data_IF_164537362111
#
_entry.id   IF_164537362111
#
_cell.length_a   1.000
_cell.length_b   1.000
_cell.length_c   1.000
_cell.angle_alpha   90.00
_cell.angle_beta   90.00
_cell.angle_gamma   90.00
#
_symmetry.space_group_name_H-M   'P 1'
#
loop_
_entity.id
_entity.type
_entity.pdbx_description
1 polymer ?
#
# COMPACT_ATOMS: atom_id res chain seq x y z
N UNK A 1 0.23 -14.85 -9.60
CA UNK A 1 -1.32 -14.81 -9.71
C UNK A 1 -1.56 -15.94 -10.85
N UNK A 2 -2.92 -16.81 -10.87
CA UNK A 2 -3.47 -17.44 -11.65
C UNK A 2 -4.14 -15.95 -12.87
N UNK A 3 -3.21 -15.98 -14.12
CA UNK A 3 -3.48 -15.23 -15.21
C UNK A 3 -5.21 -15.09 -15.31
N UNK A 4 -5.94 -16.32 -16.00
CA UNK A 4 -7.10 -16.49 -16.19
C UNK A 4 -8.04 -15.96 -15.09
N UNK A 5 -7.93 -15.65 -13.64
CA UNK A 5 -8.82 -15.59 -12.88
C UNK A 5 -8.55 -14.14 -12.75
N UNK A 6 -7.34 -13.43 -13.15
CA UNK A 6 -6.95 -11.78 -13.13
C UNK A 6 -7.51 -11.53 -14.01
N UNK A 7 -7.75 -11.80 -15.39
CA UNK A 7 -7.95 -11.34 -16.51
C UNK A 7 -9.16 -11.21 -16.37
N UNK A 8 -10.25 -12.45 -15.43
CA UNK A 8 -11.68 -12.38 -15.38
C UNK A 8 -12.62 -10.89 -14.00
N UNK A 9 -11.43 -11.00 -13.43
CA UNK A 9 -11.79 -9.78 -12.46
C UNK A 9 -11.28 -8.35 -13.19
N UNK A 10 -10.41 -8.67 -13.89
CA UNK A 10 -10.11 -7.09 -14.86
C UNK A 10 -11.41 -6.70 -15.60
N UNK A 11 -11.58 -7.93 -16.83
CA UNK A 11 -12.79 -7.79 -17.21
C UNK A 11 -14.07 -7.05 -16.49
N UNK A 12 -14.56 -8.37 -15.23
CA UNK A 12 -15.47 -7.50 -14.46
C UNK A 12 -15.56 -5.96 -13.93
N UNK A 13 -14.64 -5.51 -13.68
CA UNK A 13 -13.72 -4.41 -13.30
C UNK A 13 -14.34 -3.10 -14.69
N UNK A 14 -14.02 -3.33 -16.30
CA UNK A 14 -13.43 -2.77 -17.16
C UNK A 14 -15.63 -2.60 -17.45
N UNK A 15 -16.25 -3.64 -17.65
CA UNK A 15 -17.48 -3.52 -17.46
C UNK A 15 -18.33 -2.93 -16.73
N UNK A 16 -17.88 -2.85 -15.22
CA UNK A 16 -18.48 -2.02 -14.53
C UNK A 16 -18.35 -0.98 -14.27
N UNK A 17 -17.16 0.06 -15.08
CA UNK A 17 -16.23 1.07 -14.75
C UNK A 17 -17.05 2.36 -14.90
N UNK A 18 -18.27 2.58 -15.47
CA UNK A 18 -18.91 3.42 -15.80
C UNK A 18 -19.97 3.38 -14.52
N UNK A 19 -20.67 2.52 -14.40
CA UNK A 19 -21.01 2.90 -12.90
C UNK A 19 -20.27 3.15 -11.25
N UNK A 20 -18.76 2.09 -11.85
CA UNK A 20 -17.75 3.13 -10.67
C UNK A 20 -17.57 4.53 -10.51
N UNK A 21 -17.39 5.36 -11.60
CA UNK A 21 -16.02 6.40 -12.04
C UNK A 21 -17.96 7.65 -12.23
N UNK A 22 -18.69 7.34 -11.87
CA UNK A 22 -20.08 8.73 -11.87
C UNK A 22 -21.51 8.36 -12.44
N UNK A 23 -21.57 6.81 -12.31
CA UNK A 23 -22.86 6.53 -12.26
C UNK A 23 -23.21 6.02 -10.61
N UNK A 24 -23.70 4.66 -10.00
CA UNK A 24 -24.13 4.40 -8.85
C UNK A 24 -23.17 4.29 -7.69
N UNK A 25 -21.56 4.38 -8.00
CA UNK A 25 -20.34 4.58 -6.86
C UNK A 25 -19.85 5.74 -7.66
N UNK A 26 -18.86 6.44 -6.48
CA UNK A 26 -17.94 7.21 -7.14
C UNK A 26 -16.39 6.85 -6.58
N UNK A 27 -16.38 5.74 -7.00
CA UNK A 27 -14.83 5.08 -6.65
C UNK A 27 -13.64 6.21 -7.45
N UNK A 28 -14.10 7.13 -8.69
CA UNK A 28 -12.91 8.10 -9.13
C UNK A 28 -12.79 9.08 -7.77
N UNK A 29 -13.16 8.46 -6.74
CA UNK A 29 -12.70 10.06 -5.61
C UNK A 29 -11.04 9.16 -5.44
N UNK A 30 -10.69 8.79 -5.77
CA UNK A 30 -9.17 7.61 -5.07
C UNK A 30 -8.23 9.11 -5.94
N UNK A 31 -8.50 9.28 -7.36
CA UNK A 31 -7.81 10.34 -7.95
C UNK A 31 -8.41 11.41 -7.68
N UNK A 32 -8.97 11.87 -7.37
CA UNK A 32 -9.09 13.13 -6.64
C UNK A 32 -8.50 13.57 -5.27
N UNK A 33 -8.93 12.72 -4.38
CA UNK A 33 -7.44 12.38 -2.77
C UNK A 33 -6.35 12.41 -3.32
N UNK A 34 -5.58 11.99 -4.38
CA UNK A 34 -4.09 11.95 -4.65
C UNK A 34 -4.08 13.54 -5.61
N UNK A 35 -4.79 13.92 -6.47
CA UNK A 35 -4.48 15.65 -6.84
C UNK A 35 -4.60 16.37 -5.69
N UNK A 36 -5.79 16.41 -5.09
CA UNK A 36 -5.75 16.74 -3.55
C UNK A 36 -4.82 17.10 -2.90
N UNK A 37 -3.98 15.69 -2.57
CA UNK A 37 -3.06 15.61 -1.50
C UNK A 37 -1.55 15.85 -2.97
N UNK A 38 -1.55 15.67 -3.43
CA UNK A 38 -0.04 16.12 -4.15
C UNK A 38 0.05 17.71 -4.72
N UNK A 39 -1.24 18.23 -4.73
CA UNK A 39 -1.49 19.73 -4.95
C UNK A 39 -1.14 20.45 -3.54
N UNK A 40 -1.55 19.84 -2.21
CA UNK A 40 -1.68 20.55 -1.13
C UNK A 40 -0.40 20.26 0.10
N UNK A 41 -0.01 19.50 -0.70
CA UNK A 41 0.87 18.44 0.55
C UNK A 41 2.13 19.23 0.34
N UNK A 42 2.91 19.53 -0.99
CA UNK A 42 4.05 20.17 -1.58
C UNK A 42 3.55 21.69 -1.63
N UNK A 43 2.74 22.22 -1.01
CA UNK A 43 2.60 23.45 -1.45
C UNK A 43 3.45 24.70 -0.73
N UNK A 44 4.43 25.13 -0.43
CA UNK A 44 4.80 25.74 0.11
C UNK A 44 4.60 26.72 1.61
N UNK A 45 3.19 27.26 1.35
CA UNK A 45 2.95 28.34 1.72
C UNK A 45 1.90 28.26 3.09
N UNK A 46 2.01 26.53 3.45
CA UNK A 46 0.90 25.92 4.89
C UNK A 46 1.50 26.98 6.09
N UNK A 47 1.19 27.17 7.13
CA UNK A 47 1.14 28.35 8.24
C UNK A 47 2.25 27.11 9.05
N UNK A 48 1.66 26.06 8.76
CA UNK A 48 2.05 24.47 10.16
C UNK A 48 1.22 23.57 9.81
N UNK A 49 1.93 22.06 10.13
CA UNK A 49 1.60 21.23 9.47
C UNK A 49 -0.08 20.82 9.44
N UNK A 50 -0.67 20.95 10.76
CA UNK A 50 -2.01 20.81 10.55
C UNK A 50 -3.17 21.58 9.35
N UNK A 51 -2.28 22.37 9.32
CA UNK A 51 -3.17 23.44 7.91
C UNK A 51 -2.31 22.40 6.49
N UNK A 52 -1.67 22.06 6.54
CA UNK A 52 -0.94 21.26 5.76
C UNK A 52 -1.90 19.85 5.18
N UNK A 53 -1.81 19.39 6.34
CA UNK A 53 -2.64 18.20 6.75
C UNK A 53 -4.18 18.25 6.35
N UNK A 54 -4.82 19.27 7.44
CA UNK A 54 -5.79 19.52 6.52
C UNK A 54 -6.16 19.31 5.37
N UNK A 55 -5.87 20.41 4.86
CA UNK A 55 -5.92 20.92 2.97
C UNK A 55 -5.71 19.88 2.14
N UNK A 56 -4.50 19.06 2.54
CA UNK A 56 -4.41 17.72 1.72
C UNK A 56 -5.46 16.81 1.92
N UNK A 57 -5.34 16.46 2.90
CA UNK A 57 -6.55 15.38 3.37
C UNK A 57 -7.90 15.70 2.99
N UNK A 58 -8.54 16.63 3.01
CA UNK A 58 -10.02 16.92 2.94
C UNK A 58 -10.59 16.10 1.85
N UNK A 59 -10.17 15.25 1.19
CA UNK A 59 -11.15 14.67 0.15
C UNK A 59 -10.33 12.60 0.67
N UNK A 60 -9.53 12.74 1.14
CA UNK A 60 -9.34 11.36 1.81
C UNK A 60 -9.86 10.56 2.92
N UNK A 61 -10.50 11.43 3.82
CA UNK A 61 -11.38 10.91 4.46
C UNK A 61 -12.21 9.53 4.39
N UNK A 62 -12.77 9.73 3.12
CA UNK A 62 -13.99 8.32 2.31
C UNK A 62 -12.62 7.18 2.43
N UNK A 63 -11.43 7.42 1.89
CA UNK A 63 -10.46 6.34 1.73
C UNK A 63 -9.72 5.58 2.82
N UNK A 64 -9.80 6.49 4.13
CA UNK A 64 -9.37 5.92 5.41
C UNK A 64 -10.68 5.55 6.37
N UNK A 65 -11.00 6.43 6.54
CA UNK A 65 -12.40 6.65 7.63
C UNK A 65 -13.39 5.51 6.81
N UNK A 66 -14.00 4.94 8.42
CA UNK A 66 -15.20 3.84 7.87
C UNK A 66 -16.04 4.41 9.61
N UNK A 67 -16.92 3.70 9.61
CA UNK A 67 -18.61 3.39 10.38
C UNK A 67 -17.56 3.96 11.89
N UNK A 68 -16.70 3.34 11.78
CA UNK A 68 -15.98 2.69 13.45
C UNK A 68 -14.58 3.49 13.73
N UNK A 69 -13.85 3.69 13.10
CA UNK A 69 -12.38 4.33 12.71
C UNK A 69 -12.43 5.60 11.68
N UNK A 70 -12.04 6.62 12.64
CA UNK A 70 -11.90 7.73 12.12
C UNK A 70 -10.21 8.37 11.99
N UNK A 71 -9.16 7.51 11.74
CA UNK A 71 -7.83 8.00 11.64
C UNK A 71 -7.76 9.51 11.09
N UNK A 72 -8.15 9.80 10.05
CA UNK A 72 -7.90 11.00 10.18
C UNK A 72 -8.40 12.41 10.78
N UNK A 73 -9.51 12.37 11.22
CA UNK A 73 -10.14 13.03 12.96
C UNK A 73 -8.95 12.61 13.95
N UNK A 74 -8.35 11.49 13.91
CA UNK A 74 -7.10 11.01 14.90
C UNK A 74 -5.69 11.75 15.38
N UNK A 75 -5.57 12.01 13.63
CA UNK A 75 -4.36 13.07 13.45
C UNK A 75 -4.28 14.04 14.60
N UNK A 76 -5.68 14.76 13.75
CA UNK A 76 -5.83 16.34 14.10
C UNK A 76 -5.77 15.47 16.05
N UNK A 77 -6.54 15.40 16.83
CA UNK A 77 -6.56 15.18 17.81
C UNK A 77 -5.20 14.66 18.41
N UNK A 78 -4.61 14.36 18.17
CA UNK A 78 -3.17 13.76 18.53
C UNK A 78 -2.18 15.04 18.49
N UNK A 79 -2.37 15.78 17.68
CA UNK A 79 -1.61 16.81 16.90
C UNK A 79 -2.16 18.03 17.81
N UNK A 80 -2.89 17.87 18.47
CA UNK A 80 -3.35 19.24 19.62
C UNK A 80 -2.78 19.01 21.00
N UNK A 81 -2.69 17.48 20.69
CA UNK A 81 -1.62 17.23 22.35
C UNK A 81 -0.01 17.38 21.96
N UNK A 82 0.23 16.75 20.88
CA UNK A 82 1.68 16.98 20.89
C UNK A 82 2.08 17.19 19.33
N UNK A 83 2.23 18.19 19.09
CA UNK A 83 2.42 18.99 17.38
C UNK A 83 3.80 18.11 17.19
N UNK A 84 4.22 18.49 17.36
CA UNK A 84 5.95 18.32 17.28
C UNK A 84 6.05 16.91 17.12
N UNK A 85 5.55 16.06 17.53
CA UNK A 85 6.04 13.97 17.65
C UNK A 85 4.85 13.91 16.66
N UNK A 86 3.71 14.01 16.13
CA UNK A 86 2.79 13.92 15.17
C UNK A 86 3.94 14.60 13.68
N UNK A 87 4.06 15.90 13.83
CA UNK A 87 4.93 16.09 12.60
C UNK A 87 6.06 15.10 12.44
N UNK A 88 6.72 14.96 13.37
CA UNK A 88 7.83 13.95 13.63
C UNK A 88 7.57 12.40 12.69
N UNK A 89 6.54 11.83 13.16
CA UNK A 89 6.03 10.74 13.11
C UNK A 89 5.76 10.83 11.40
N UNK A 90 4.99 11.74 10.91
CA UNK A 90 4.48 11.81 9.39
C UNK A 90 6.19 12.10 8.63
N UNK A 91 6.88 12.84 8.70
CA UNK A 91 7.67 13.33 8.26
C UNK A 91 9.08 13.04 8.55
N UNK A 92 9.16 12.82 9.13
CA UNK A 92 10.77 11.94 9.52
C UNK A 92 10.48 10.26 9.94
N UNK A 93 9.62 9.91 9.54
CA UNK A 93 9.55 8.43 10.21
C UNK A 93 8.81 7.75 8.67
N UNK A 94 7.48 8.19 8.61
CA UNK A 94 6.57 7.35 7.73
C UNK A 94 6.96 7.89 6.27
N UNK A 95 7.47 9.07 6.12
CA UNK A 95 7.94 9.87 4.72
C UNK A 95 9.31 10.08 4.69
N UNK A 96 9.99 9.18 5.33
CA UNK A 96 11.83 8.92 5.52
C UNK A 96 11.55 8.09 4.14
N UNK A 97 13.23 8.60 3.97
CA UNK A 97 13.59 7.80 2.25
C UNK A 97 14.44 6.15 2.88
N UNK A 98 13.83 5.42 1.74
CA UNK A 98 13.93 4.32 2.06
C UNK A 98 14.69 3.56 0.83
N UNK A 99 14.49 4.53 -0.37
CA UNK A 99 15.37 4.19 -1.30
C UNK A 99 14.98 2.95 -2.52
N UNK A 100 13.44 2.58 -2.11
CA UNK A 100 13.03 0.95 -2.58
C UNK A 100 12.89 0.17 -1.90
N UNK A 101 13.50 0.02 -0.48
CA UNK A 101 13.76 -1.19 0.56
C UNK A 101 12.47 -1.87 0.82
N UNK A 102 11.72 -2.43 0.77
CA UNK A 102 10.74 -2.71 0.92
C UNK A 102 10.84 -2.95 2.74
N UNK A 103 11.45 -3.47 3.24
CA UNK A 103 11.66 -4.31 4.52
C UNK A 103 11.67 -2.89 5.16
N UNK A 104 12.48 -2.09 4.86
CA UNK A 104 13.20 -0.34 5.85
C UNK A 104 11.69 0.24 5.61
N UNK A 105 10.65 0.28 4.72
CA UNK A 105 9.57 0.86 4.02
C UNK A 105 8.51 -0.02 5.47
N UNK A 106 8.57 -1.00 5.41
CA UNK A 106 7.60 -2.01 6.44
C UNK A 106 7.64 -1.33 7.70
N UNK A 107 9.10 -0.93 8.39
CA UNK A 107 9.62 -0.90 9.83
C UNK A 107 9.20 0.63 9.47
N UNK A 108 9.31 1.24 8.93
CA UNK A 108 8.73 2.87 8.93
C UNK A 108 7.53 2.98 9.03
N UNK A 109 6.70 2.36 8.44
CA UNK A 109 5.15 1.91 8.72
C UNK A 109 4.27 1.33 9.98
N UNK A 110 5.22 0.41 10.40
CA UNK A 110 5.13 0.08 11.75
C UNK A 110 5.51 1.13 12.84
N UNK A 111 6.64 1.54 12.60
CA UNK A 111 7.27 2.81 14.01
C UNK A 111 6.35 3.83 13.48
N UNK A 112 5.71 4.19 12.54
CA UNK A 112 4.60 5.40 12.68
C UNK A 112 3.41 4.72 13.09
N UNK A 113 2.74 3.77 12.85
CA UNK A 113 1.48 2.95 13.72
C UNK A 113 1.53 2.94 15.33
N UNK A 114 3.09 2.69 15.65
CA UNK A 114 3.22 2.07 17.07
C UNK A 114 3.67 3.43 17.75
N UNK A 115 4.04 4.59 16.86
CA UNK A 115 3.92 5.73 17.67
C UNK A 115 3.11 6.59 17.91
N UNK A 116 2.06 6.38 16.37
CA UNK A 116 0.97 7.15 16.83
C UNK A 116 0.08 6.64 18.22
N UNK A 117 0.30 5.04 18.52
CA UNK A 117 -0.66 4.39 19.53
C UNK A 117 0.03 4.69 20.80
N UNK A 118 1.10 4.73 20.78
CA UNK A 118 1.74 5.65 22.19
C UNK A 118 1.23 6.74 22.44
N UNK A 119 0.70 7.36 21.30
CA UNK A 119 0.16 9.11 21.99
C UNK A 119 -1.17 8.88 22.33
N UNK A 120 -1.73 8.02 21.43
CA UNK A 120 -3.25 7.56 21.76
C UNK A 120 -3.25 7.19 23.33
N UNK A 121 -2.31 6.44 23.71
CA UNK A 121 -2.40 5.97 24.46
C UNK A 121 -2.23 6.91 25.74
N UNK A 122 -1.12 7.20 25.59
CA UNK A 122 -1.38 8.32 26.88
C UNK A 122 -2.13 9.44 26.83
N UNK A 123 -2.87 9.92 25.89
CA UNK A 123 -4.10 11.03 25.69
C UNK A 123 -5.45 10.70 25.90
N UNK A 124 -5.57 9.20 25.62
CA UNK A 124 -6.77 9.20 25.26
C UNK A 124 -7.48 7.55 25.80
N UNK A 125 -8.69 7.08 26.12
CA UNK A 125 -8.84 5.84 26.66
C UNK A 125 -8.93 4.84 25.35
N UNK A 126 -8.63 3.56 26.30
CA UNK A 126 -8.52 2.70 25.20
C UNK A 126 -9.44 2.22 24.03
N UNK A 127 -11.09 2.74 24.53
CA UNK A 127 -11.91 2.84 23.57
C UNK A 127 -12.35 3.60 22.36
N UNK A 128 -11.32 4.27 22.25
CA UNK A 128 -11.02 5.57 21.40
C UNK A 128 -10.66 5.08 19.79
N UNK A 129 -11.80 5.60 19.09
CA UNK A 129 -12.12 4.42 17.56
C UNK A 129 -10.43 5.75 16.35
N UNK A 130 -10.02 6.58 17.08
CA UNK A 130 -9.21 6.92 16.18
C UNK A 130 -7.80 6.50 15.94
N UNK A 131 -7.59 5.35 15.61
CA UNK A 131 -6.36 4.73 15.45
C UNK A 131 -6.11 4.92 14.35
N UNK A 132 -4.40 4.78 14.44
CA UNK A 132 -3.94 4.16 12.80
C UNK A 132 -3.43 3.02 12.63
N UNK A 133 -3.43 2.40 11.61
CA UNK A 133 -3.22 1.24 10.93
C UNK A 133 -2.33 0.62 9.86
N UNK A 134 -1.50 -0.34 9.39
CA UNK A 134 -1.28 -0.16 8.23
C UNK A 134 -2.45 0.17 7.02
N UNK A 135 -2.91 0.34 7.07
CA UNK A 135 -3.69 0.81 5.67
C UNK A 135 -3.92 2.28 5.86
N UNK A 136 -3.69 2.91 6.91
CA UNK A 136 -3.79 4.44 7.00
C UNK A 136 -2.19 5.14 6.51
N UNK A 137 -1.53 3.92 7.23
CA UNK A 137 0.17 4.51 7.13
C UNK A 137 0.31 4.08 5.26
N UNK A 138 0.12 3.08 4.96
CA UNK A 138 0.10 2.66 3.39
C UNK A 138 -0.54 3.93 2.43
N UNK A 139 -1.80 4.31 3.11
CA UNK A 139 -2.27 5.05 2.05
C UNK A 139 -1.48 6.43 2.14
N UNK A 140 -1.32 6.97 3.20
CA UNK A 140 -0.40 8.15 3.52
C UNK A 140 0.49 8.46 2.36
N UNK A 141 1.17 6.79 2.24
CA UNK A 141 2.23 6.70 1.37
C UNK A 141 2.51 6.57 0.10
N UNK A 142 1.04 5.88 -0.31
CA UNK A 142 0.49 6.04 -1.66
C UNK A 142 0.32 7.75 -1.94
N UNK A 143 -0.31 8.27 -1.32
CA UNK A 143 -0.90 9.55 -1.97
C UNK A 143 0.60 10.81 -1.60
N UNK A 144 1.79 10.99 -0.67
CA UNK A 144 2.98 10.94 -0.58
C UNK A 144 3.68 10.91 -2.06
N UNK A 145 3.75 9.40 -2.19
CA UNK A 145 4.69 9.19 -3.19
C UNK A 145 4.13 7.59 -4.19
N UNK A 146 2.95 8.31 -5.02
CA UNK A 146 2.50 7.36 -5.43
C UNK A 146 3.34 6.59 -6.54
N UNK A 147 4.06 7.38 -6.82
CA UNK A 147 4.74 5.70 -8.29
C UNK A 147 5.78 4.79 -7.39
N UNK A 148 5.97 4.59 -6.20
CA UNK A 148 6.52 3.71 -5.06
C UNK A 148 5.49 3.10 -4.63
N UNK A 149 4.06 3.38 -4.03
CA UNK A 149 3.34 2.95 -2.68
C UNK A 149 2.29 2.06 -3.56
N UNK A 150 1.75 0.77 -2.48
CA UNK A 150 0.22 0.53 -2.88
C UNK A 150 -0.05 0.87 -1.89
N UNK A 151 -1.50 1.29 -1.87
CA UNK A 151 -2.32 0.95 -0.76
C UNK A 151 -2.71 -0.80 -0.02
N UNK A 152 -2.47 -0.37 1.10
CA UNK A 152 -3.03 -2.00 1.77
C UNK A 152 -3.61 -1.86 2.59
N UNK A 153 -4.83 -2.70 2.41
CA UNK A 153 -5.88 -2.83 3.06
C UNK A 153 -6.35 -4.57 2.97
N UNK A 154 -5.61 -5.10 4.43
CA UNK A 154 -5.84 -6.58 4.93
C UNK A 154 -6.90 -7.48 4.63
N UNK A 155 -8.10 -6.90 4.83
CA UNK A 155 -8.95 -8.20 4.29
C UNK A 155 -9.44 -8.08 2.53
N UNK A 156 -8.98 -7.27 1.66
CA UNK A 156 -9.20 -7.12 0.72
C UNK A 156 -7.81 -7.51 -0.36
N UNK A 157 -7.11 -7.56 0.44
CA UNK A 157 -5.49 -8.64 -0.07
C UNK A 157 -5.52 -9.57 0.14
N UNK A 158 -6.14 -10.17 1.45
CA UNK A 158 -6.48 -11.52 1.91
C UNK A 158 -6.97 -12.10 1.03
N UNK A 159 -8.13 -11.81 0.56
CA UNK A 159 -9.41 -11.78 -0.17
C UNK A 159 -8.62 -12.17 -1.96
N UNK A 160 -8.04 -11.14 -2.10
CA UNK A 160 -7.00 -11.10 -3.72
C UNK A 160 -6.09 -12.26 -3.78
N UNK A 161 -5.43 -12.67 -2.46
CA UNK A 161 -4.36 -13.69 -2.33
C UNK A 161 -5.02 -14.89 -2.74
N UNK A 162 -6.29 -15.14 -1.47
CA UNK A 162 -6.96 -16.59 -1.83
C UNK A 162 -7.45 -16.80 -3.49
N UNK A 163 -8.34 -15.78 -3.35
CA UNK A 163 -9.22 -16.19 -4.74
C UNK A 163 -8.64 -15.89 -5.95
N UNK A 164 -7.63 -15.44 -6.07
CA UNK A 164 -6.80 -15.13 -7.44
C UNK A 164 -5.46 -16.16 -7.87
N UNK A 165 -5.60 -17.05 -6.89
CA UNK A 165 -4.63 -18.20 -6.73
C UNK A 165 -2.99 -17.49 -6.47
N UNK A 166 -2.87 -16.47 -5.63
CA UNK A 166 -1.45 -15.92 -5.55
C UNK A 166 -0.77 -17.16 -4.65
N UNK A 167 0.31 -17.29 -5.56
CA UNK A 167 1.77 -18.66 -5.36
C UNK A 167 2.28 -18.08 -3.85
N UNK A 168 2.43 -17.36 -3.18
CA UNK A 168 3.07 -16.56 -1.77
C UNK A 168 1.87 -16.28 -0.87
N UNK A 169 2.24 -15.69 0.07
CA UNK A 169 1.73 -15.56 1.56
C UNK A 169 1.93 -14.44 1.79
N UNK A 170 1.27 -13.37 2.05
CA UNK A 170 1.03 -11.77 2.49
C UNK A 170 1.09 -11.55 4.17
N UNK A 171 0.73 -12.73 4.67
CA UNK A 171 0.22 -12.55 6.20
C UNK A 171 -0.67 -11.85 6.31
N UNK A 172 -0.97 -11.49 8.01
CA UNK A 172 -1.37 -10.53 8.61
C UNK A 172 -1.30 -10.35 9.69
N UNK A 173 -1.39 -9.47 10.22
CA UNK A 173 -1.14 -8.83 11.67
C UNK A 173 0.63 -8.86 12.30
N UNK A 174 0.86 -9.54 12.80
CA UNK A 174 2.84 -9.84 13.01
C UNK A 174 3.34 -10.41 11.77
N UNK A 175 2.73 -11.16 11.45
CA UNK A 175 2.94 -11.86 9.68
C UNK A 175 2.95 -11.18 8.31
N UNK A 176 2.53 -10.33 8.35
CA UNK A 176 2.47 -9.25 7.22
C UNK A 176 4.01 -8.93 6.87
N UNK A 177 4.41 -9.14 5.45
CA UNK A 177 5.08 -9.02 4.58
C UNK A 177 4.78 -8.16 3.08
N UNK A 178 5.42 -6.77 3.43
CA UNK A 178 4.81 -6.19 2.42
C UNK A 178 5.81 -6.25 0.94
N UNK A 179 6.61 -7.24 1.00
CA UNK A 179 7.45 -7.33 -0.28
C UNK A 179 6.24 -8.12 -1.03
N UNK A 180 6.13 -9.52 -0.35
CA UNK A 180 5.02 -10.48 -0.86
C UNK A 180 3.58 -9.58 -1.39
N UNK A 181 2.56 -8.52 -0.98
CA UNK A 181 2.24 -7.37 -1.19
C UNK A 181 2.42 -6.74 -2.35
N UNK A 182 3.32 -6.26 -2.09
CA UNK A 182 3.84 -5.21 -3.04
C UNK A 182 4.19 -6.60 -4.67
N UNK A 183 4.56 -7.39 -4.32
CA UNK A 183 4.64 -8.36 -5.58
C UNK A 183 3.47 -8.54 -6.28
N UNK A 184 2.45 -8.94 -5.38
CA UNK A 184 1.12 -9.21 -5.76
C UNK A 184 0.15 -7.95 -6.29
N UNK A 185 0.70 -6.77 -6.21
CA UNK A 185 0.01 -5.66 -6.72
C UNK A 185 0.86 -5.58 -8.22
N UNK A 186 2.16 -6.04 -8.06
CA UNK A 186 3.36 -5.53 -9.03
C UNK A 186 2.18 -6.55 -10.24
N UNK A 187 2.21 -7.91 -10.02
CA UNK A 187 1.54 -8.75 -11.07
C UNK A 187 0.32 -8.08 -11.15
N UNK A 188 -0.64 -7.84 -10.99
CA UNK A 188 -1.65 -7.03 -11.06
C UNK A 188 -1.56 -5.87 -12.00
N UNK A 189 -0.48 -5.45 -11.69
CA UNK A 189 -0.38 -3.86 -12.46
C UNK A 189 0.52 -4.38 -13.77
N UNK A 190 1.15 -5.57 -13.75
CA UNK A 190 1.61 -5.89 -14.99
C UNK A 190 0.51 -6.77 -15.90
N UNK A 191 -0.24 -7.12 -15.35
CA UNK A 191 -1.79 -7.59 -16.37
C UNK A 191 -2.65 -6.42 -17.06
N UNK A 192 -2.70 -5.60 -15.74
CA UNK A 192 -3.49 -4.52 -16.30
C UNK A 192 -2.90 -3.69 -17.62
N UNK A 193 -1.50 -3.45 -18.25
CA UNK A 193 -0.81 -3.22 -19.43
C UNK A 193 -1.05 -3.87 -20.12
N UNK A 194 -1.62 -5.17 -20.26
CA UNK A 194 -1.73 -6.05 -21.34
C UNK A 194 -3.50 -5.48 -21.63
N UNK A 195 -3.85 -4.84 -21.26
CA UNK A 195 -5.42 -4.57 -21.41
C UNK A 195 -5.59 -2.80 -21.65
N UNK A 196 -4.81 -2.65 -22.79
CA UNK A 196 -5.00 -0.99 -23.31
C UNK A 196 -6.19 -0.85 -23.76
N UNK A 197 -7.49 -1.22 -23.67
CA UNK A 197 -8.34 -0.58 -23.98
C UNK A 197 -9.24 -0.44 -22.65
N UNK A 198 -9.07 -1.21 -21.54
CA UNK A 198 -9.23 -0.18 -20.28
C UNK A 198 -8.38 0.29 -20.22
N UNK A 199 -7.03 0.50 -20.00
CA UNK A 199 -6.48 1.64 -19.97
C UNK A 199 -6.69 3.13 -20.21
N UNK A 200 -6.98 2.94 -21.89
CA UNK A 200 -6.87 3.96 -22.66
C UNK A 200 -9.10 4.41 -22.17
N UNK A 201 -9.76 3.98 -21.80
CA UNK A 201 -10.92 4.19 -21.32
C UNK A 201 -10.84 4.62 -19.51
N UNK A 202 -10.08 4.21 -19.18
CA UNK A 202 -9.75 4.76 -17.60
C UNK A 202 -9.17 5.93 -17.70
N UNK A 203 -8.09 6.10 -18.21
CA UNK A 203 -7.44 7.42 -18.69
C UNK A 203 -8.16 8.50 -19.23
N UNK A 204 -8.93 8.51 -20.23
CA UNK A 204 -10.13 9.06 -20.46
C UNK A 204 -11.29 9.54 -19.57
N UNK A 205 -11.49 8.80 -18.89
CA UNK A 205 -12.34 9.31 -17.74
C UNK A 205 -11.89 10.12 -16.68
N UNK A 206 -10.49 9.93 -16.97
CA UNK A 206 -9.55 10.48 -15.19
C UNK A 206 -9.26 12.03 -16.32
N UNK A 207 -9.48 12.22 -17.40
CA UNK A 207 -9.09 13.39 -18.12
C UNK A 207 -9.97 14.27 -18.20
N UNK A 208 -11.75 13.40 -17.97
CA UNK A 208 -13.06 14.46 -18.65
C UNK A 208 -12.88 15.16 -17.08
N UNK A 209 -12.35 15.07 -15.82
CA UNK A 209 -12.44 16.22 -15.16
C UNK A 209 -11.06 16.66 -14.73
N UNK A 210 -11.28 18.09 -14.64
CA UNK A 210 -10.01 18.94 -14.16
C UNK A 210 -9.63 18.76 -12.83
N UNK A 211 -10.20 18.08 -11.65
CA UNK A 211 -9.84 17.90 -9.99
C UNK A 211 -9.95 16.23 -10.08
N UNK A 212 -9.03 15.99 -10.96
CA UNK A 212 -8.72 14.52 -10.99
C UNK A 212 -7.46 14.18 -11.32
N UNK A 213 -6.05 13.37 -11.05
CA UNK A 213 -4.71 13.40 -11.18
C UNK A 213 -4.67 11.83 -11.97
N UNK A 214 -3.77 11.87 -13.02
CA UNK A 214 -3.67 10.58 -13.33
C UNK A 214 -2.90 9.54 -12.89
N UNK A 215 -2.59 8.43 -12.34
CA UNK A 215 -2.23 7.73 -11.70
C UNK A 215 -1.33 6.56 -13.08
N UNK A 216 -0.11 6.83 -13.61
CA UNK A 216 0.72 6.08 -14.64
C UNK A 216 1.05 4.93 -14.09
N UNK A 217 1.68 5.07 -12.68
CA UNK A 217 2.08 3.66 -12.13
C UNK A 217 1.19 2.62 -11.76
N UNK A 218 -0.34 2.75 -11.96
CA UNK A 218 -1.52 2.00 -11.64
C UNK A 218 -1.44 1.40 -10.42
N UNK A 219 -1.05 2.59 -9.62
CA UNK A 219 -0.82 1.75 -8.42
C UNK A 219 -2.09 1.80 -7.39
N UNK A 220 -3.11 2.97 -7.80
CA UNK A 220 -4.30 3.09 -7.33
C UNK A 220 -5.04 2.54 -8.04
N UNK A 221 -5.00 2.28 -9.50
CA UNK A 221 -6.12 1.11 -9.83
C UNK A 221 -6.12 -0.39 -9.69
N UNK A 222 -4.80 -0.94 -9.23
CA UNK A 222 -4.53 -1.81 -8.49
C UNK A 222 -4.98 -2.16 -7.32
N UNK A 223 -4.87 -0.74 -6.65
CA UNK A 223 -5.82 -0.69 -5.04
C UNK A 223 -7.38 -0.82 -5.49
N UNK A 224 -7.58 -0.32 -6.36
CA UNK A 224 -9.55 0.39 -7.03
C UNK A 224 -9.72 -1.02 -7.26
N UNK A 225 -9.30 -2.52 -8.18
CA UNK A 225 -9.72 -3.57 -8.44
C UNK A 225 -9.83 -4.49 -7.35
N UNK A 226 -8.31 -4.48 -6.59
CA UNK A 226 -8.46 -4.96 -5.14
C UNK A 226 -10.01 -4.63 -4.58
N UNK A 227 -10.34 -3.49 -4.03
CA UNK A 227 -11.32 -3.48 -3.35
C UNK A 227 -12.66 -3.29 -4.09
N UNK A 228 -12.77 -3.36 -5.20
CA UNK A 228 -14.12 -3.48 -5.79
C UNK A 228 -14.64 -5.02 -6.09
N UNK A 229 -13.20 -5.58 -6.11
CA UNK A 229 -13.89 -6.80 -6.11
C UNK A 229 -14.64 -7.83 -5.16
N UNK A 230 -13.65 -7.25 -3.69
CA UNK A 230 -14.87 -7.41 -2.82
C UNK A 230 -16.14 -7.43 -2.65
N UNK A 231 -16.06 -5.78 -2.70
CA UNK A 231 -17.42 -4.77 -2.22
C UNK A 231 -18.65 -4.92 -3.14
N UNK A 232 -18.02 -5.10 -4.88
CA UNK A 232 -18.61 -5.31 -5.55
C UNK A 232 -18.96 -6.88 -5.89
N UNK A 233 -18.42 -7.72 -5.14
CA UNK A 233 -18.49 -9.34 -5.16
C UNK A 233 -18.83 -10.01 -6.69
N UNK A 234 -17.01 -9.17 -6.88
CA UNK A 234 -16.91 -9.98 -8.39
C UNK A 234 -16.21 -11.88 -8.14
N UNK A 235 -16.04 -11.66 -7.29
CA UNK A 235 -15.30 -13.46 -6.79
C UNK A 235 -16.62 -14.21 -6.75
N UNK A 236 -17.58 -13.85 -6.38
CA UNK A 236 -18.91 -14.56 -6.54
C UNK A 236 -19.64 -14.60 -8.10
N UNK A 237 -19.07 -13.17 -8.47
CA UNK A 237 -19.83 -13.13 -9.97
C UNK A 237 -18.98 -14.21 -11.35
N UNK A 238 -18.20 -14.64 -10.97
CA UNK A 238 -17.52 -15.38 -12.07
C UNK A 238 -16.85 -16.79 -11.13
N UNK A 239 -17.87 -17.27 -10.20
CA UNK A 239 -17.86 -18.39 -9.63
C UNK A 239 -16.46 -18.70 -8.82
N UNK A 240 -15.49 -18.02 -8.10
CA UNK A 240 -14.75 -18.91 -7.63
C UNK A 240 -14.88 -19.45 -6.21
N UNK A 241 -14.16 -20.17 -5.93
CA UNK A 241 -14.35 -20.90 -4.80
C UNK A 241 -12.88 -20.56 -3.68
N UNK A 242 -13.18 -19.85 -2.54
CA UNK A 242 -12.26 -19.92 -1.82
C UNK A 242 -10.98 -21.34 -1.83
N UNK A 243 -10.05 -21.05 -1.69
CA UNK A 243 -8.45 -22.00 -1.39
C UNK A 243 -8.74 -22.68 -0.20
N UNK A 244 -8.87 -24.12 -0.84
CA UNK A 244 -8.84 -24.67 1.04
C UNK A 244 -7.63 -24.41 1.91
N UNK A 245 -7.55 -24.37 3.20
CA UNK A 245 -6.84 -24.19 4.08
C UNK A 245 -5.48 -24.99 3.90
N UNK A 246 -5.45 -26.28 3.71
CA UNK A 246 -4.65 -27.00 3.17
C UNK A 246 -3.34 -26.29 1.77
N UNK A 247 -4.19 -25.76 1.32
CA UNK A 247 -3.22 -25.28 -0.04
C UNK A 247 -2.51 -24.11 0.27
N UNK A 248 -2.77 -23.75 1.33
CA UNK A 248 -2.65 -22.37 1.73
C UNK A 248 -1.51 -22.48 2.68
N UNK A 249 -1.27 -23.51 3.65
CA UNK A 249 -0.64 -24.34 4.49
C UNK A 249 0.74 -24.61 3.49
N UNK A 250 0.43 -25.11 2.45
CA UNK A 250 1.67 -25.59 0.95
C UNK A 250 1.87 -24.62 0.80
N UNK A 251 1.43 -23.25 0.43
CA UNK A 251 2.26 -22.12 0.01
C UNK A 251 3.11 -21.86 0.75
N UNK A 252 2.19 -21.37 2.17
CA UNK A 252 3.01 -20.89 3.19
C UNK A 252 4.70 -21.39 3.71
N UNK A 253 4.53 -22.64 3.21
CA UNK A 253 5.65 -24.13 3.79
C UNK A 253 6.74 -23.76 2.61
N UNK A 254 6.02 -23.46 1.11
CA UNK A 254 6.97 -23.14 -0.05
C UNK A 254 7.85 -21.56 -0.05
N UNK A 255 7.26 -20.90 0.40
CA UNK A 255 7.60 -19.81 0.58
C UNK A 255 9.01 -19.47 1.97
N UNK A 256 8.23 -20.20 2.81
CA UNK A 256 9.47 -20.34 3.91
C UNK A 256 10.66 -21.32 3.70
N UNK A 257 10.30 -22.08 2.90
CA UNK A 257 11.78 -23.55 1.90
C UNK A 257 12.52 -22.35 1.18
N UNK A 258 11.70 -21.20 0.33
CA UNK A 258 12.48 -20.53 -0.51
C UNK A 258 13.48 -19.27 -0.20
N UNK A 259 12.72 -18.81 0.93
CA UNK A 259 13.21 -18.06 1.51
C UNK A 259 14.77 -18.29 2.49
N UNK A 260 14.47 -19.84 3.15
CA UNK A 260 15.85 -20.28 3.76
C UNK A 260 16.88 -20.29 2.77
N UNK A 261 16.72 -21.07 1.67
CA UNK A 261 17.56 -20.88 0.40
C UNK A 261 17.95 -19.66 0.19
N UNK A 262 17.68 -18.37 -0.08
CA UNK A 262 17.51 -17.18 -0.57
C UNK A 262 19.27 -16.44 1.09
N UNK A 263 18.72 -17.00 2.48
CA UNK A 263 19.34 -16.72 3.42
C UNK A 263 21.03 -17.69 2.90
N UNK A 264 20.47 -18.47 2.89
CA UNK A 264 21.90 -19.25 3.02
C UNK A 264 22.25 -19.00 1.47
N UNK A 265 22.15 -18.81 0.86
CA UNK A 265 22.62 -18.24 -0.52
C UNK A 265 23.66 -16.72 -0.39
N UNK A 266 23.05 -15.91 0.40
CA UNK A 266 23.41 -14.32 0.91
C UNK A 266 24.75 -14.79 2.01
N UNK A 267 24.43 -15.42 2.59
CA UNK A 267 25.76 -15.98 3.71
C UNK A 267 27.07 -16.67 3.25
N UNK A 268 26.43 -17.41 1.71
CA UNK A 268 27.49 -18.20 1.05
C UNK A 268 28.18 -17.32 0.34
N UNK A 269 27.81 -15.87 -0.20
CA UNK A 269 28.01 -14.40 -0.86
C UNK A 269 29.06 -13.64 -0.14
N UNK A 270 28.20 -14.18 1.12
CA UNK A 270 29.30 -12.66 2.06
C UNK A 270 30.41 -13.74 2.52
N UNK A 271 30.36 -15.26 2.76
CA UNK A 271 31.85 -15.25 3.41
C UNK A 271 32.50 -15.62 2.02
N UNK A 272 32.27 -15.30 0.54
CA UNK A 272 32.87 -15.24 -0.55
C UNK A 272 33.68 -14.32 -0.91
N UNK A 273 32.75 -12.68 -0.32
CA UNK A 273 33.12 -11.34 -0.04
C UNK A 273 34.34 -11.47 0.95
N UNK A 274 34.15 -11.74 1.88
CA UNK A 274 35.26 -11.65 3.48
C UNK A 274 36.46 -12.41 2.68
N UNK A 275 36.69 -13.40 2.11
CA UNK A 275 37.66 -14.55 1.81
C UNK A 275 38.44 -13.36 0.60
N UNK A 276 37.57 -12.98 -0.29
CA UNK A 276 38.17 -12.05 -0.83
C UNK A 276 38.86 -10.66 -1.02
N UNK A 277 38.05 -10.17 0.08
CA UNK A 277 39.00 -9.20 0.85
C UNK A 277 40.04 -9.53 1.97
N UNK A 278 40.29 -10.34 2.39
CA UNK A 278 41.62 -11.12 3.04
C UNK A 278 42.22 -11.46 2.25
N UNK A 279 42.40 -11.82 1.34
CA UNK A 279 43.41 -12.16 -0.06
C UNK A 279 43.68 -10.96 -0.80
N UNK A 280 43.35 -9.35 -0.52
CA UNK A 280 43.62 -8.58 -0.79
C UNK A 280 45.19 -8.05 -0.63
N UNK A 281 46.55 -7.58 -1.63
CA UNK A 281 47.70 -7.30 -0.36
C UNK A 281 47.28 -5.74 -0.12
N UNK A 282 48.20 -6.18 0.61
CA UNK A 282 48.02 -4.65 2.32
C UNK A 282 48.70 -3.69 0.94
N UNK A 283 48.66 -2.91 0.76
CA UNK A 283 48.38 -1.50 0.04
C UNK A 283 49.77 -0.48 1.17
N UNK A 284 49.52 -0.86 2.05
CA UNK A 284 50.04 0.04 3.02
C UNK A 284 51.72 0.12 2.98
N UNK A 285 52.50 -0.59 2.31
CA UNK A 285 54.30 -0.29 2.29
C UNK A 285 54.49 0.07 0.90
N UNK A 286 54.61 1.15 0.63
CA UNK A 286 55.41 2.11 -0.24
C UNK A 286 55.58 3.55 -0.30
N UNK A 287 56.19 3.74 0.69
CA UNK A 287 57.13 4.83 1.01
C UNK A 287 58.62 4.65 0.86
#
# INVERSE_FOLDING_TARGET
>A
MDKAILDKLIQCYETGMDELYGGKHDEIFKWRALKTFQAEWFRADHPDFLSRFNTATRDFSVLIDNSRMHPRSGVVKLWEKNPDEVERLFCEVLFAADHGDLTLRQEHMDAFVDGMEQLRVAHYPANWSFKQDRHTASAFLAMYAPEDNYIYKSSEANLMENYGAYGFHIGSGEHFDLSAYYRMCDEIAASFREHSALLEKHFDKIREHDDLMEDRSLHILVYDLIYCSKTYNYYNRIHLQKRKPEKQAKAAARQEADEVKRQAQIEALTTQIEALYEALPDVSTSR
#
